data_IF_125528233753
#
_entry.id   IF_125528233753
#
_cell.length_a   1.000
_cell.length_b   1.000
_cell.length_c   1.000
_cell.angle_alpha   90.00
_cell.angle_beta   90.00
_cell.angle_gamma   90.00
#
_symmetry.space_group_name_H-M   'P 1'
#
loop_
_entity.id
_entity.type
_entity.pdbx_description
1 polymer ?
#
# COMPACT_ATOMS: atom_id res chain seq x y z
N UNK A 1 -23.44 -14.11 16.22
CA UNK A 1 -22.96 -15.53 15.49
C UNK A 1 -21.81 -15.58 14.36
N UNK A 2 -21.02 -15.71 14.54
CA UNK A 2 -19.83 -15.37 13.66
C UNK A 2 -19.94 -16.45 12.61
N UNK A 3 -20.24 -16.24 11.29
CA UNK A 3 -20.79 -16.65 10.06
C UNK A 3 -20.07 -18.20 10.17
N UNK A 4 -19.79 -19.45 9.54
CA UNK A 4 -18.87 -20.25 9.16
C UNK A 4 -17.74 -20.31 8.19
N UNK A 5 -18.33 -19.05 7.55
CA UNK A 5 -17.05 -18.56 6.98
C UNK A 5 -16.01 -17.30 7.48
N UNK A 6 -16.22 -16.64 8.66
CA UNK A 6 -15.68 -15.68 9.60
C UNK A 6 -14.86 -16.92 10.20
N UNK A 7 -15.06 -17.77 10.83
CA UNK A 7 -14.14 -18.68 11.40
C UNK A 7 -13.19 -19.69 10.41
N UNK A 8 -13.28 -19.76 9.48
CA UNK A 8 -12.30 -20.24 8.67
C UNK A 8 -11.61 -18.88 7.82
N UNK A 9 -12.11 -17.85 8.07
CA UNK A 9 -11.33 -17.01 7.52
C UNK A 9 -10.17 -16.91 8.29
N UNK A 10 -10.68 -16.78 9.95
CA UNK A 10 -9.42 -16.95 10.87
C UNK A 10 -8.83 -17.32 11.26
N UNK A 11 -8.97 -19.04 10.81
CA UNK A 11 -7.92 -20.18 10.88
C UNK A 11 -6.92 -20.23 9.85
N UNK A 12 -7.18 -19.52 8.31
CA UNK A 12 -6.25 -19.31 7.51
C UNK A 12 -5.42 -18.32 7.69
N UNK A 13 -6.07 -17.23 7.78
CA UNK A 13 -5.12 -15.79 8.44
C UNK A 13 -3.76 -16.03 9.30
N UNK A 14 -4.35 -16.96 10.70
CA UNK A 14 -3.49 -17.26 11.74
C UNK A 14 -2.59 -18.53 11.17
N UNK A 15 -2.77 -19.20 10.35
CA UNK A 15 -1.95 -20.29 9.09
C UNK A 15 -0.82 -19.57 8.48
N UNK A 16 -1.46 -18.68 7.63
CA UNK A 16 -0.53 -17.74 7.10
C UNK A 16 0.67 -16.95 8.15
N UNK A 17 0.05 -15.82 8.97
CA UNK A 17 1.11 -15.51 9.69
C UNK A 17 1.91 -16.10 11.07
N UNK A 18 1.24 -17.23 10.87
CA UNK A 18 2.44 -18.31 11.79
C UNK A 18 4.12 -18.39 11.39
N UNK A 19 3.58 -18.10 9.66
CA UNK A 19 5.45 -18.84 9.32
C UNK A 19 6.25 -17.32 8.54
N UNK A 20 5.08 -16.32 8.93
CA UNK A 20 5.62 -14.90 8.23
C UNK A 20 6.15 -14.20 9.81
N UNK A 21 7.47 -13.39 9.55
CA UNK A 21 8.75 -12.63 10.26
C UNK A 21 9.04 -11.84 9.93
N UNK A 22 8.26 -10.44 9.73
CA UNK A 22 9.20 -9.19 9.32
C UNK A 22 8.84 -8.09 10.69
N UNK A 23 9.72 -7.17 10.32
CA UNK A 23 9.56 -5.70 11.15
C UNK A 23 8.25 -4.84 10.51
N UNK A 24 7.60 -4.87 9.34
CA UNK A 24 6.75 -4.73 9.02
C UNK A 24 5.51 -5.64 8.22
N UNK A 25 5.27 -6.25 9.05
CA UNK A 25 4.20 -6.98 9.15
C UNK A 25 3.28 -7.70 9.90
N UNK A 26 2.47 -7.67 10.66
CA UNK A 26 1.54 -7.88 11.68
C UNK A 26 1.85 -9.27 12.37
N UNK A 27 2.50 -9.72 13.82
CA UNK A 27 2.66 -10.73 14.22
C UNK A 27 1.40 -11.22 15.00
N UNK A 28 0.89 -13.01 14.98
CA UNK A 28 0.06 -13.23 16.04
C UNK A 28 1.15 -13.79 16.47
N UNK A 29 0.76 -13.34 18.16
CA UNK A 29 1.60 -14.20 19.03
C UNK A 29 0.71 -15.01 19.98
N UNK A 30 -0.94 -15.15 19.55
CA UNK A 30 -1.84 -16.16 20.14
C UNK A 30 -2.85 -16.04 19.91
N UNK A 31 -3.41 -16.91 20.55
CA UNK A 31 -5.12 -16.60 20.32
C UNK A 31 -5.85 -17.27 21.99
N UNK A 32 -6.86 -16.98 22.16
CA UNK A 32 -7.31 -17.28 23.43
C UNK A 32 -8.98 -17.74 23.25
N UNK A 33 -9.50 -18.18 24.05
CA UNK A 33 -11.24 -18.34 23.68
C UNK A 33 -11.84 -17.98 25.43
N UNK A 34 -12.40 -17.20 25.54
CA UNK A 34 -12.99 -16.70 26.57
C UNK A 34 -14.73 -17.03 26.97
N UNK A 35 -15.57 -17.44 28.09
CA UNK A 35 -17.11 -17.28 27.96
C UNK A 35 -17.15 -15.98 28.19
N UNK A 36 -18.04 -15.23 26.93
CA UNK A 36 -18.48 -13.49 27.29
C UNK A 36 -19.93 -13.53 27.70
N UNK A 37 -20.62 -12.06 27.23
CA UNK A 37 -21.73 -12.43 28.38
C UNK A 37 -22.76 -12.88 27.58
N UNK A 38 -23.62 -13.47 27.90
CA UNK A 38 -24.86 -14.55 27.66
C UNK A 38 -24.19 -15.75 27.17
N UNK A 39 -23.12 -16.29 27.99
CA UNK A 39 -22.88 -17.76 27.88
C UNK A 39 -22.30 -18.09 26.50
N UNK A 40 -21.67 -17.26 25.61
CA UNK A 40 -21.27 -16.85 24.08
C UNK A 40 -19.74 -16.89 24.48
N UNK A 41 -19.75 -18.22 23.61
CA UNK A 41 -17.91 -18.33 23.14
C UNK A 41 -17.03 -17.37 22.69
N UNK A 42 -16.49 -16.13 22.92
CA UNK A 42 -15.72 -15.44 22.56
C UNK A 42 -13.94 -15.57 22.19
N UNK A 43 -13.79 -15.54 20.90
CA UNK A 43 -12.14 -15.54 20.26
C UNK A 43 -11.50 -14.56 20.47
N UNK A 44 -10.86 -14.50 21.13
CA UNK A 44 -9.06 -13.38 20.80
C UNK A 44 -8.48 -13.32 20.18
N UNK A 45 -7.18 -12.42 19.31
CA UNK A 45 -6.08 -13.44 19.37
C UNK A 45 -4.97 -11.85 19.24
N UNK A 46 -3.93 -12.09 20.28
CA UNK A 46 -3.10 -11.49 20.27
C UNK A 46 -2.18 -10.95 19.34
N UNK A 47 -2.01 -9.62 18.82
CA UNK A 47 -1.45 -9.42 17.75
C UNK A 47 -0.26 -8.72 18.22
N UNK A 48 1.13 -8.42 17.74
CA UNK A 48 2.07 -7.54 17.86
C UNK A 48 2.75 -6.85 16.40
N UNK A 49 3.07 -5.64 16.10
CA UNK A 49 2.96 -4.50 17.25
C UNK A 49 1.75 -3.82 17.77
N UNK A 50 1.20 -3.31 18.73
CA UNK A 50 0.08 -2.16 18.96
C UNK A 50 0.29 -1.60 18.15
N UNK A 51 -0.89 -1.33 16.79
CA UNK A 51 -1.14 0.04 16.35
C UNK A 51 -1.91 0.67 16.72
N UNK A 52 -2.03 2.10 17.09
CA UNK A 52 -2.93 3.36 17.44
C UNK A 52 -3.65 3.89 16.36
N UNK A 53 -3.36 3.50 15.28
CA UNK A 53 -4.35 4.32 13.66
C UNK A 53 -4.08 3.19 12.66
N UNK A 54 -4.73 3.29 11.82
CA UNK A 54 -4.21 3.37 10.65
C UNK A 54 -3.78 4.11 9.34
N UNK A 55 -3.74 4.01 8.09
CA UNK A 55 -3.01 4.79 7.35
C UNK A 55 -4.00 5.33 6.89
N UNK A 56 -5.02 5.15 6.38
CA UNK A 56 -6.21 6.14 5.55
C UNK A 56 -6.89 7.16 6.69
N UNK A 57 -6.87 6.79 8.31
CA UNK A 57 -7.04 7.57 9.06
C UNK A 57 -6.01 9.09 9.50
N UNK A 58 -4.58 8.33 9.38
CA UNK A 58 -3.20 8.99 9.19
C UNK A 58 -3.25 10.15 7.86
N UNK A 59 -3.55 9.39 6.44
CA UNK A 59 -3.54 10.21 5.31
C UNK A 59 -4.84 11.77 5.48
N UNK A 60 -5.97 10.98 5.90
CA UNK A 60 -6.92 12.01 5.60
C UNK A 60 -6.69 12.98 6.78
N UNK A 61 -6.13 13.02 7.99
CA UNK A 61 -5.60 14.08 8.85
C UNK A 61 -4.98 15.09 7.88
N UNK A 62 -3.50 14.67 7.64
CA UNK A 62 -3.15 15.62 6.45
C UNK A 62 -3.53 16.12 5.45
N UNK A 63 -4.36 15.48 4.58
CA UNK A 63 -5.06 16.06 3.42
C UNK A 63 -6.12 16.82 4.35
N UNK A 64 -6.80 17.11 5.25
CA UNK A 64 -7.43 18.28 5.57
C UNK A 64 -6.77 19.65 6.19
N UNK A 65 -5.71 19.78 6.46
CA UNK A 65 -4.76 20.69 6.62
C UNK A 65 -3.77 20.90 5.50
N UNK A 66 -3.35 20.18 4.78
CA UNK A 66 -3.46 20.60 3.20
C UNK A 66 -4.50 21.34 2.43
N UNK A 67 -5.80 20.87 2.95
CA UNK A 67 -7.10 21.72 2.05
C UNK A 67 -7.57 22.66 2.21
N UNK A 68 -7.02 23.09 4.09
CA UNK A 68 -6.85 24.31 4.63
C UNK A 68 -6.02 25.37 3.99
N UNK A 69 -4.77 25.50 3.82
CA UNK A 69 -4.11 25.86 3.35
C UNK A 69 -4.06 26.06 1.15
N UNK A 70 -4.63 24.97 0.78
CA UNK A 70 -5.00 25.51 -0.56
C UNK A 70 -5.72 26.68 -0.73
N UNK A 71 -6.92 26.49 -0.08
CA UNK A 71 -8.30 27.01 -0.08
C UNK A 71 -8.42 28.57 0.89
N UNK A 72 -7.41 28.64 1.94
CA UNK A 72 -7.10 29.81 2.19
C UNK A 72 -6.49 30.75 1.85
N UNK A 73 -5.43 30.30 0.85
CA UNK A 73 -4.22 30.74 0.68
C UNK A 73 -2.91 31.73 1.40
N UNK A 74 -3.11 31.30 2.52
CA UNK A 74 -2.22 31.47 4.02
C UNK A 74 -0.82 31.39 3.47
N UNK A 75 0.37 31.59 3.82
CA UNK A 75 1.66 31.09 4.04
C UNK A 75 1.68 29.24 4.50
N UNK A 76 2.29 28.85 3.43
CA UNK A 76 2.13 27.21 3.73
C UNK A 76 2.99 26.94 4.85
N UNK A 77 2.72 25.96 5.74
CA UNK A 77 3.25 25.06 6.40
C UNK A 77 2.88 23.44 6.55
N UNK A 78 4.18 22.94 6.63
CA UNK A 78 3.29 21.30 6.34
C UNK A 78 3.18 21.28 7.67
N UNK A 79 2.14 20.34 7.49
CA UNK A 79 1.97 19.31 8.63
C UNK A 79 2.74 18.43 9.12
N UNK A 80 3.23 18.42 10.23
CA UNK A 80 4.31 17.90 11.53
C UNK A 80 4.26 16.49 10.71
N UNK A 81 3.24 15.15 10.84
CA UNK A 81 3.56 14.24 10.37
C UNK A 81 3.57 13.67 8.91
N UNK A 82 3.37 14.81 7.78
CA UNK A 82 4.06 14.92 6.59
C UNK A 82 5.17 14.34 6.66
N UNK A 83 6.23 14.45 7.05
CA UNK A 83 7.81 13.94 6.77
C UNK A 83 8.01 12.08 7.45
N UNK A 84 6.80 11.79 8.31
CA UNK A 84 6.89 10.22 9.13
C UNK A 84 6.37 9.03 7.86
N UNK A 85 5.66 9.66 6.67
CA UNK A 85 5.45 8.96 5.47
C UNK A 85 6.67 8.75 4.69
N UNK A 86 7.86 9.78 4.73
CA UNK A 86 8.80 9.14 4.07
C UNK A 86 9.68 7.91 3.78
N UNK A 87 9.42 7.88 5.05
CA UNK A 87 10.11 6.01 5.24
C UNK A 87 9.12 5.07 4.82
N UNK A 88 8.08 5.01 4.99
CA UNK A 88 6.85 3.91 4.81
C UNK A 88 6.90 3.39 3.32
N UNK A 89 7.27 4.46 2.19
CA UNK A 89 7.56 3.60 0.82
C UNK A 89 8.70 2.43 0.87
N UNK A 90 9.73 2.57 1.82
CA UNK A 90 10.64 1.96 1.62
C UNK A 90 10.36 0.40 2.70
N UNK A 91 9.64 0.84 3.41
CA UNK A 91 9.63 -0.28 4.52
C UNK A 91 8.49 -1.02 3.89
N UNK A 92 7.27 -0.61 2.96
CA UNK A 92 6.38 -1.09 2.77
C UNK A 92 6.88 -1.81 1.29
N UNK A 93 8.03 -1.60 0.20
CA UNK A 93 8.16 -2.24 -0.62
C UNK A 93 9.00 -3.62 -0.33
N UNK A 94 9.83 -3.28 1.13
CA UNK A 94 10.62 -4.69 2.20
C UNK A 94 9.60 -5.69 2.50
N UNK A 95 8.15 -5.13 3.13
CA UNK A 95 7.33 -6.20 3.57
C UNK A 95 6.66 -6.95 2.56
N UNK A 96 6.02 -6.67 1.64
CA UNK A 96 5.54 -6.69 0.25
C UNK A 96 6.43 -7.92 -0.73
N UNK A 97 7.83 -7.46 -0.76
CA UNK A 97 9.15 -8.20 -1.21
C UNK A 97 9.25 -9.58 -0.60
N UNK A 98 9.32 -9.46 1.50
CA UNK A 98 9.20 -10.55 1.97
C UNK A 98 8.01 -11.12 1.84
N UNK A 99 7.14 -11.17 1.05
CA UNK A 99 5.68 -12.32 1.29
C UNK A 99 6.22 -12.33 0.03
N UNK A 100 6.49 -12.36 -1.18
CA UNK A 100 6.18 -12.19 -2.22
C UNK A 100 7.74 -14.05 -2.52
N UNK A 101 8.49 -13.35 -1.75
CA UNK A 101 9.48 -14.43 -1.64
C UNK A 101 9.00 -15.65 -0.91
N UNK A 102 7.87 -15.60 -0.20
CA UNK A 102 7.73 -16.57 0.78
C UNK A 102 6.22 -17.11 -0.02
N UNK A 103 6.23 -16.72 -1.12
CA UNK A 103 5.00 -16.88 -2.00
C UNK A 103 3.95 -17.15 -1.52
N UNK A 104 3.19 -15.76 -0.73
CA UNK A 104 2.30 -15.02 0.32
C UNK A 104 2.25 -13.76 -0.59
N UNK A 105 0.29 -13.91 -1.14
CA UNK A 105 -0.32 -12.64 -1.30
C UNK A 105 -1.17 -12.19 -0.68
N UNK A 106 -1.21 -11.25 -0.22
CA UNK A 106 -2.08 -10.54 0.13
C UNK A 106 -3.24 -10.00 -0.01
N UNK A 107 -3.83 -9.71 -1.08
CA UNK A 107 -4.95 -9.47 -1.70
C UNK A 107 -5.83 -8.25 -1.74
N UNK A 108 -5.40 -7.87 -1.02
CA UNK A 108 -6.20 -6.58 -0.18
C UNK A 108 -5.43 -5.34 0.67
N UNK A 109 -4.54 -5.33 -0.01
CA UNK A 109 -3.55 -4.03 0.10
C UNK A 109 -3.87 -2.60 -0.15
N UNK A 110 -4.44 -1.52 0.92
CA UNK A 110 -5.02 -0.33 1.18
C UNK A 110 -4.67 0.57 2.47
N UNK A 111 -5.02 1.18 2.49
CA UNK A 111 -4.94 2.20 3.63
C UNK A 111 -5.17 1.82 5.01
N UNK A 112 -6.37 1.32 5.23
CA UNK A 112 -7.30 0.32 6.53
C UNK A 112 -6.06 -0.50 6.51
N UNK A 113 -5.70 -1.28 5.87
CA UNK A 113 -4.79 -2.58 6.29
C UNK A 113 -3.48 -2.31 6.63
N UNK A 114 -2.64 -0.86 6.52
CA UNK A 114 -1.35 -0.32 7.10
C UNK A 114 -1.38 0.31 8.60
N UNK A 115 -1.32 -0.50 9.43
CA UNK A 115 -1.39 0.10 10.38
C UNK A 115 -0.17 0.76 11.10
N UNK A 116 -0.29 1.75 11.91
CA UNK A 116 1.04 2.84 12.45
C UNK A 116 1.16 2.45 13.88
N UNK A 117 2.31 1.79 14.20
CA UNK A 117 2.20 1.57 15.85
C UNK A 117 2.55 2.70 16.32
N UNK A 118 3.26 2.79 17.46
CA UNK A 118 3.35 4.00 18.40
C UNK A 118 5.21 4.61 18.17
N UNK A 119 5.54 3.94 17.89
CA UNK A 119 7.01 4.06 17.05
C UNK A 119 6.77 4.99 15.80
N UNK A 120 6.21 4.97 14.78
CA UNK A 120 5.74 5.83 13.40
C UNK A 120 6.12 4.33 12.43
N UNK A 121 6.14 3.47 12.48
CA UNK A 121 6.57 2.75 11.61
C UNK A 121 5.20 1.60 11.12
N UNK A 122 4.78 1.90 9.68
CA UNK A 122 4.38 1.13 8.98
C UNK A 122 3.81 -0.29 9.24
N UNK A 123 2.75 -0.99 9.60
CA UNK A 123 2.85 -2.57 9.65
C UNK A 123 1.87 -3.02 8.68
N UNK A 124 2.21 -3.84 7.54
CA UNK A 124 0.80 -4.29 6.85
C UNK A 124 0.17 -5.83 7.72
N UNK A 125 -1.26 -5.46 7.86
CA UNK A 125 -1.98 -5.98 8.81
C UNK A 125 -3.14 -6.66 7.39
N UNK A 126 -4.28 -7.49 8.22
CA UNK A 126 -5.83 -8.08 7.64
C UNK A 126 -5.20 -8.75 6.80
N UNK A 127 -4.72 -10.47 7.25
CA UNK A 127 -4.76 -11.36 5.77
C UNK A 127 -5.84 -12.13 5.81
N UNK A 128 -6.94 -11.59 6.11
CA UNK A 128 -8.33 -12.47 6.15
C UNK A 128 -8.25 -13.06 4.92
N UNK A 129 -8.03 -12.31 3.73
CA UNK A 129 -8.07 -13.28 2.43
C UNK A 129 -7.02 -13.08 1.71
N UNK A 130 -5.89 -13.49 2.56
CA UNK A 130 -4.51 -13.45 1.81
C UNK A 130 -4.15 -15.04 1.50
N UNK A 131 -3.24 -15.77 0.79
CA UNK A 131 -3.19 -17.27 0.41
C UNK A 131 -1.76 -17.24 -0.11
N UNK A 132 -1.23 -18.71 0.50
CA UNK A 132 0.26 -19.07 0.84
C UNK A 132 0.35 -19.97 -0.80
N UNK A 133 1.09 -20.09 -1.35
CA UNK A 133 1.25 -20.73 -2.82
C UNK A 133 2.60 -21.96 -2.08
N UNK A 134 2.43 -22.55 -2.86
CA UNK A 134 3.69 -23.77 -2.88
C UNK A 134 4.74 -23.44 -3.86
N UNK A 135 4.64 -22.24 -5.01
CA UNK A 135 5.47 -21.42 -5.86
C UNK A 135 5.15 -20.39 -6.64
N UNK A 136 5.97 -19.70 -7.00
CA UNK A 136 5.25 -18.59 -8.10
C UNK A 136 4.07 -19.12 -9.31
N UNK A 137 4.00 -20.19 -9.69
CA UNK A 137 3.85 -20.22 -10.96
C UNK A 137 1.78 -20.79 -10.52
N UNK A 138 2.12 -21.83 -9.01
CA UNK A 138 0.65 -21.74 -8.49
C UNK A 138 -0.16 -20.42 -8.08
N UNK A 139 0.90 -19.22 -7.76
CA UNK A 139 0.01 -18.14 -7.19
C UNK A 139 -0.59 -17.63 -8.55
N UNK A 140 -0.22 -18.17 -9.59
CA UNK A 140 -1.31 -17.49 -10.93
C UNK A 140 -2.74 -18.27 -10.38
N UNK A 141 -3.66 -17.49 -9.83
CA UNK A 141 -5.05 -17.65 -9.81
C UNK A 141 -5.75 -17.05 -10.91
N UNK A 142 -6.89 -17.60 -10.73
CA UNK A 142 -8.28 -17.14 -11.96
C UNK A 142 -9.83 -16.77 -10.96
N UNK A 143 -9.81 -15.50 -11.03
CA UNK A 143 -11.28 -14.99 -10.72
C UNK A 143 -11.48 -15.36 -9.22
N UNK A 144 -10.98 -14.40 -8.65
CA UNK A 144 -11.91 -13.89 -6.95
C UNK A 144 -12.66 -12.42 -7.23
N UNK A 145 -14.34 -12.24 -6.76
CA UNK A 145 -14.30 -10.92 -6.46
C UNK A 145 -13.85 -10.79 -4.87
N UNK A 146 -12.82 -10.80 -4.24
CA UNK A 146 -12.69 -10.72 -3.05
C UNK A 146 -11.47 -9.76 -3.51
N UNK A 147 -11.56 -8.56 -2.57
CA UNK A 147 -10.76 -7.24 -2.14
C UNK A 147 -11.22 -6.12 -2.17
N UNK A 148 -10.58 -4.83 -2.08
CA UNK A 148 -11.43 -4.03 -2.46
C UNK A 148 -11.76 -3.02 -3.64
N UNK A 149 -12.33 -2.81 -4.16
CA UNK A 149 -12.72 -2.23 -5.54
C UNK A 149 -11.87 -1.28 -6.01
N UNK A 150 -11.81 -0.21 -4.96
CA UNK A 150 -10.81 0.88 -5.29
C UNK A 150 -9.29 0.65 -5.61
N UNK A 151 -8.63 -0.06 -4.96
CA UNK A 151 -7.34 -0.47 -5.03
C UNK A 151 -6.91 -1.81 -5.71
N UNK A 152 -8.10 -2.32 -6.23
CA UNK A 152 -7.96 -3.27 -7.15
C UNK A 152 -7.44 -3.49 -8.78
N UNK A 153 -6.65 -4.44 -9.08
CA UNK A 153 -6.30 -4.13 -10.78
C UNK A 153 -7.54 -4.14 -11.51
N UNK A 154 -7.29 -3.64 -12.48
CA UNK A 154 -8.76 -3.73 -13.68
C UNK A 154 -9.55 -4.93 -13.72
N UNK A 155 -8.71 -5.91 -13.49
CA UNK A 155 -9.10 -7.11 -13.96
C UNK A 155 -10.47 -7.94 -12.77
N UNK A 156 -9.94 -7.33 -11.87
CA UNK A 156 -11.11 -8.06 -10.62
C UNK A 156 -12.70 -8.25 -11.08
N UNK A 157 -13.12 -6.86 -11.74
CA UNK A 157 -14.43 -6.66 -11.64
C UNK A 157 -15.60 -7.00 -13.16
N UNK A 158 -14.45 -7.20 -13.93
CA UNK A 158 -15.35 -7.26 -15.71
C UNK A 158 -15.58 -8.72 -15.15
N UNK A 159 -17.23 -9.28 -15.25
CA UNK A 159 -17.73 -10.38 -15.36
C UNK A 159 -16.87 -11.17 -16.13
N UNK A 160 -17.42 -12.67 -16.09
CA UNK A 160 -17.14 -13.80 -16.64
C UNK A 160 -17.13 -13.88 -17.89
N UNK A 161 -17.97 -12.62 -18.63
CA UNK A 161 -18.45 -13.31 -19.97
C UNK A 161 -17.63 -11.80 -21.32
N UNK A 162 -17.11 -10.89 -20.69
CA UNK A 162 -16.27 -9.97 -21.57
C UNK A 162 -14.28 -9.57 -21.42
N UNK A 163 -13.96 -10.52 -20.86
CA UNK A 163 -12.23 -10.51 -20.62
C UNK A 163 -12.17 -11.90 -20.73
N UNK A 164 -10.59 -11.47 -21.93
CA UNK A 164 -9.75 -12.76 -22.06
C UNK A 164 -8.96 -13.61 -21.12
N UNK A 165 -9.68 -14.66 -21.29
CA UNK A 165 -8.61 -15.89 -19.86
C UNK A 165 -7.71 -15.51 -19.27
N UNK A 166 -6.70 -15.03 -20.26
CA UNK A 166 -5.09 -13.74 -19.71
C UNK A 166 -5.18 -13.40 -19.05
N UNK A 167 -6.33 -12.26 -19.66
CA UNK A 167 -6.62 -10.66 -18.45
C UNK A 167 -7.23 -11.40 -17.09
N UNK A 168 -7.72 -12.64 -16.49
CA UNK A 168 -7.67 -12.49 -15.41
C UNK A 168 -6.69 -13.47 -14.63
N UNK A 169 -5.43 -13.08 -15.17
CA UNK A 169 -4.80 -14.21 -14.18
C UNK A 169 -3.95 -13.12 -13.27
N UNK A 170 -3.92 -13.57 -12.11
CA UNK A 170 -3.55 -12.82 -10.91
C UNK A 170 -2.37 -13.55 -10.37
N UNK A 171 -1.26 -12.86 -10.54
CA UNK A 171 0.24 -13.31 -9.93
C UNK A 171 0.41 -12.16 -8.84
N UNK A 172 1.72 -12.20 -8.29
CA UNK A 172 2.21 -11.81 -7.08
C UNK A 172 2.14 -9.91 -7.42
N UNK A 173 1.95 -9.67 -8.92
CA UNK A 173 2.08 -8.54 -9.17
C UNK A 173 1.19 -7.42 -8.32
N UNK A 174 -0.36 -8.03 -8.78
CA UNK A 174 -1.43 -7.53 -8.15
C UNK A 174 -1.59 -6.71 -6.48
N UNK A 175 -0.40 -7.51 -5.69
CA UNK A 175 -0.29 -6.39 -4.40
C UNK A 175 0.54 -5.44 -4.80
N UNK A 176 1.69 -5.44 -6.08
CA UNK A 176 2.48 -4.09 -6.21
C UNK A 176 1.64 -2.90 -7.32
N UNK A 177 0.46 -3.50 -7.82
CA UNK A 177 -0.55 -2.34 -8.10
C UNK A 177 -1.53 -1.86 -7.08
N UNK A 178 -2.04 -3.01 -6.03
CA UNK A 178 -2.43 -1.93 -5.26
C UNK A 178 -1.69 -1.25 -4.03
N UNK A 179 -0.59 -1.45 -4.11
CA UNK A 179 0.56 -0.86 -3.46
C UNK A 179 0.94 0.41 -4.11
N UNK A 180 0.78 0.47 -5.52
CA UNK A 180 1.32 1.78 -6.18
C UNK A 180 0.12 2.51 -6.17
N UNK A 181 -1.09 1.92 -5.60
CA UNK A 181 -2.16 2.92 -5.76
C UNK A 181 -2.53 3.57 -4.16
N UNK A 182 -2.00 2.80 -3.11
CA UNK A 182 -1.52 3.82 -1.75
C UNK A 182 -0.40 4.72 -2.21
N UNK A 183 0.73 4.35 -2.60
CA UNK A 183 1.72 5.46 -2.62
C UNK A 183 1.41 6.67 -3.48
N UNK A 184 0.30 6.71 -4.53
CA UNK A 184 -0.20 7.75 -4.70
C UNK A 184 -0.69 8.73 -3.97
N UNK A 185 -1.63 7.97 -2.95
CA UNK A 185 -2.33 8.84 -1.85
C UNK A 185 -1.33 9.35 -1.10
N UNK A 186 -0.27 8.62 -0.72
CA UNK A 186 0.86 9.18 0.61
C UNK A 186 1.36 10.22 -0.65
N UNK A 187 1.80 9.69 -1.46
CA UNK A 187 2.45 11.17 -2.70
C UNK A 187 1.42 12.18 -2.57
N UNK A 188 0.25 12.00 -2.61
CA UNK A 188 -0.83 13.56 -2.93
C UNK A 188 -0.84 13.93 -1.89
N UNK A 189 -0.34 13.45 -0.45
CA UNK A 189 -0.62 14.16 0.91
C UNK A 189 0.85 15.03 1.13
N UNK A 190 1.98 14.21 0.80
CA UNK A 190 3.19 14.39 0.84
C UNK A 190 3.51 15.90 -0.22
N UNK A 191 2.78 15.72 -0.73
CA UNK A 191 2.90 16.97 -2.44
C UNK A 191 2.03 18.22 -1.41
N UNK A 192 1.68 18.33 -0.32
CA UNK A 192 0.88 18.89 -0.08
C UNK A 192 -0.44 19.42 -1.10
N UNK A 193 -0.82 18.11 -1.44
CA UNK A 193 -2.66 17.97 -2.00
C UNK A 193 -3.70 17.71 -1.26
N UNK A 194 -4.66 17.97 -1.57
CA UNK A 194 -6.32 17.20 -0.87
C UNK A 194 -6.36 15.62 -1.82
N UNK A 195 -5.96 14.82 -0.44
CA UNK A 195 -6.46 13.78 -1.26
C UNK A 195 -7.91 13.14 -1.46
N UNK A 196 -8.80 13.89 -0.67
CA UNK A 196 -9.97 14.15 -1.51
C UNK A 196 -10.42 14.51 -2.93
N UNK A 197 -10.01 15.61 -3.55
CA UNK A 197 -9.80 16.51 -4.37
C UNK A 197 -9.30 15.57 -5.55
N UNK A 198 -8.07 14.86 -5.16
CA UNK A 198 -7.51 13.43 -6.11
C UNK A 198 -8.28 12.17 -6.41
N UNK A 199 -9.13 11.55 -5.15
CA UNK A 199 -10.29 10.83 -4.99
C UNK A 199 -11.63 11.85 -5.64
N UNK A 200 -11.88 12.66 -5.68
CA UNK A 200 -13.07 12.71 -6.71
C UNK A 200 -12.75 13.13 -8.50
N UNK A 201 -11.58 13.28 -8.87
CA UNK A 201 -10.97 13.23 -10.27
C UNK A 201 -11.05 11.20 -10.54
N UNK A 202 -11.19 10.53 -9.47
CA UNK A 202 -11.25 9.19 -10.02
C UNK A 202 -12.40 8.43 -9.63
N UNK A 203 -13.64 9.62 -10.18
CA UNK A 203 -14.93 8.84 -9.55
C UNK A 203 -15.64 8.10 -11.32
N UNK A 204 -15.79 6.79 -10.77
CA UNK A 204 -16.82 5.83 -11.66
C UNK A 204 -18.27 5.61 -11.54
N UNK A 205 -19.14 5.41 -12.32
CA UNK A 205 -20.46 4.62 -12.17
C UNK A 205 -20.32 3.21 -12.13
N UNK A 206 -20.67 2.30 -10.89
CA UNK A 206 -20.95 0.95 -10.53
C UNK A 206 -22.24 0.67 -9.79
N UNK A 207 -22.37 -0.17 -10.36
CA UNK A 207 -23.47 -0.77 -9.32
C UNK A 207 -24.80 0.49 -9.26
N UNK A 208 -24.85 1.76 -9.99
CA UNK A 208 -25.63 2.67 -9.75
C UNK A 208 -25.07 3.50 -8.53
N UNK A 209 -24.23 3.12 -7.83
CA UNK A 209 -23.59 4.24 -7.06
C UNK A 209 -22.13 4.49 -8.02
N UNK A 210 -21.76 5.75 -7.27
CA UNK A 210 -20.63 6.34 -8.01
C UNK A 210 -19.30 6.49 -6.73
N UNK A 211 -18.22 5.54 -7.21
CA UNK A 211 -16.88 5.19 -6.45
C UNK A 211 -15.69 5.36 -7.17
N UNK A 212 -14.74 5.37 -6.46
CA UNK A 212 -13.41 5.56 -6.76
C UNK A 212 -13.03 4.25 -7.60
N UNK A 213 -12.34 4.07 -8.57
CA UNK A 213 -11.64 2.90 -9.05
C UNK A 213 -10.22 3.40 -9.71
N UNK A 214 -9.10 3.24 -9.05
CA UNK A 214 -7.94 3.52 -9.44
C UNK A 214 -7.84 3.08 -10.76
N UNK A 215 -7.81 1.59 -10.66
CA UNK A 215 -7.53 0.67 -12.28
C UNK A 215 -8.01 1.45 -13.35
N UNK A 216 -9.38 2.06 -13.63
CA UNK A 216 -10.09 3.06 -14.26
C UNK A 216 -9.12 4.11 -14.76
N UNK A 217 -9.34 4.98 -13.68
CA UNK A 217 -8.39 6.25 -13.42
C UNK A 217 -6.93 5.80 -14.18
N UNK A 218 -6.20 4.70 -14.01
CA UNK A 218 -4.95 4.72 -14.52
C UNK A 218 -5.09 4.60 -16.28
N UNK A 219 -6.40 3.63 -16.78
CA UNK A 219 -6.24 3.50 -17.73
C UNK A 219 -6.84 4.99 -18.76
N UNK A 220 -7.60 5.44 -18.00
CA UNK A 220 -8.05 7.08 -18.69
C UNK A 220 -7.07 8.13 -18.77
N UNK A 221 -6.10 7.69 -17.91
CA UNK A 221 -5.09 8.77 -18.31
C UNK A 221 -5.24 9.86 -16.80
N UNK A 222 -6.21 9.93 -16.07
CA UNK A 222 -6.80 10.73 -14.67
C UNK A 222 -5.08 10.95 -13.98
N UNK A 223 -4.49 9.54 -13.58
CA UNK A 223 -4.01 9.32 -12.89
C UNK A 223 -2.50 9.46 -13.09
N UNK A 224 -2.17 9.96 -14.73
CA UNK A 224 -1.30 10.27 -15.61
C UNK A 224 -0.84 11.48 -15.51
N UNK A 225 -2.09 12.58 -15.42
CA UNK A 225 -2.58 13.88 -15.42
C UNK A 225 -2.28 14.68 -13.77
N UNK A 226 -2.79 13.28 -12.64
CA UNK A 226 -2.50 13.69 -11.44
C UNK A 226 -1.36 13.76 -11.19
N UNK A 227 -0.43 12.76 -11.39
CA UNK A 227 1.28 12.58 -11.44
C UNK A 227 1.83 13.90 -11.70
N UNK A 228 1.34 14.38 -12.99
CA UNK A 228 1.69 15.82 -13.55
C UNK A 228 1.51 16.68 -12.38
N UNK A 229 0.34 17.05 -11.66
CA UNK A 229 0.33 18.12 -10.68
C UNK A 229 1.02 18.00 -9.65
N UNK A 230 0.96 16.64 -9.21
CA UNK A 230 2.27 16.54 -8.24
C UNK A 230 3.60 17.16 -8.46
N UNK A 231 3.79 16.65 -9.78
CA UNK A 231 5.56 16.99 -10.37
C UNK A 231 5.56 18.74 -10.70
N UNK A 232 4.11 19.43 -10.97
CA UNK A 232 4.46 20.76 -11.46
C UNK A 232 4.48 21.58 -9.56
N UNK A 233 3.91 20.79 -8.55
CA UNK A 233 4.25 21.35 -7.02
C UNK A 233 5.43 20.95 -6.80
N UNK A 234 6.36 20.18 -6.76
CA UNK A 234 7.92 20.05 -6.63
C UNK A 234 8.57 21.05 -7.34
N UNK A 235 7.91 21.81 -8.23
CA UNK A 235 8.87 22.52 -9.22
C UNK A 235 8.76 23.80 -8.96
N UNK A 236 7.21 23.90 -9.05
CA UNK A 236 6.63 25.59 -8.58
C UNK A 236 6.29 25.97 -7.09
N UNK A 237 6.01 25.02 -6.13
CA UNK A 237 5.82 25.38 -4.82
C UNK A 237 6.64 24.56 -4.06
N UNK A 238 8.07 24.31 -4.04
CA UNK A 238 8.73 23.30 -3.87
C UNK A 238 8.46 23.70 -2.03
N UNK A 239 8.22 24.28 -1.25
CA UNK A 239 8.16 25.06 0.17
C UNK A 239 6.43 24.11 0.67
N UNK A 240 6.37 23.21 -0.11
CA UNK A 240 5.13 22.16 -0.49
C UNK A 240 5.65 21.01 0.34
N UNK A 241 6.99 20.67 -0.22
CA UNK A 241 7.55 19.40 -0.04
C UNK A 241 7.90 19.43 1.62
N UNK A 242 7.83 18.43 2.20
CA UNK A 242 8.52 17.85 3.70
C UNK A 242 10.35 18.24 3.80
N UNK A 243 10.75 18.76 4.32
CA UNK A 243 12.63 18.99 4.51
C UNK A 243 13.47 17.72 4.17
N UNK A 244 13.13 17.30 4.47
CA UNK A 244 13.74 15.31 3.79
C UNK A 244 13.96 15.43 2.69
N UNK A 245 12.57 15.81 1.83
CA UNK A 245 12.31 15.37 0.42
C UNK A 245 13.26 15.93 -0.58
N UNK A 246 13.12 17.66 0.45
CA UNK A 246 14.19 18.65 -0.19
C UNK A 246 15.29 18.55 -0.51
N UNK A 247 15.70 18.47 0.78
CA UNK A 247 17.33 18.05 1.00
C UNK A 247 17.88 16.60 -0.11
N UNK A 248 16.92 15.58 -0.70
CA UNK A 248 16.83 14.50 -1.40
C UNK A 248 17.02 15.17 -2.92
N UNK A 249 15.93 16.59 -2.97
CA UNK A 249 15.77 17.08 -4.28
C UNK A 249 17.20 17.90 -4.86
N UNK A 250 17.41 18.69 -3.75
CA UNK A 250 18.59 19.67 -3.87
C UNK A 250 19.75 18.99 -4.83
N UNK A 251 20.20 17.80 -4.49
CA UNK A 251 21.61 17.71 -5.26
C UNK A 251 21.06 16.29 -6.25
N UNK A 252 20.25 15.96 -6.15
CA UNK A 252 19.56 15.41 -7.76
C UNK A 252 17.75 15.92 -8.14
N UNK A 253 17.97 16.63 -8.99
CA UNK A 253 16.59 17.29 -9.59
C UNK A 253 15.49 16.50 -10.07
N UNK A 254 16.36 15.49 -10.50
CA UNK A 254 15.56 14.44 -11.41
C UNK A 254 14.45 12.93 -10.59
N UNK A 255 15.14 13.48 -8.82
CA UNK A 255 14.39 12.04 -8.04
C UNK A 255 13.33 12.47 -7.85
N UNK A 256 12.65 13.87 -8.24
CA UNK A 256 10.90 13.52 -8.27
C UNK A 256 10.41 13.11 -9.57
N UNK A 257 11.11 12.83 -10.91
CA UNK A 257 10.65 11.66 -11.66
C UNK A 257 10.47 10.55 -11.32
N UNK A 258 12.05 10.32 -10.83
CA UNK A 258 12.43 8.69 -10.62
C UNK A 258 11.29 8.51 -9.71
N UNK A 259 11.05 9.57 -8.13
CA UNK A 259 10.22 8.82 -7.22
C UNK A 259 8.35 8.06 -7.86
N UNK A 260 8.08 9.67 -9.03
CA UNK A 260 6.73 9.64 -9.27
C UNK A 260 6.54 8.32 -10.32
N UNK A 261 7.66 8.20 -11.36
CA UNK A 261 8.10 6.91 -11.81
C UNK A 261 8.32 5.68 -11.35
N UNK A 262 8.21 5.45 -10.51
CA UNK A 262 8.15 4.54 -9.78
C UNK A 262 6.69 4.06 -9.30
N UNK A 263 5.90 4.95 -8.66
CA UNK A 263 4.85 4.46 -8.59
C UNK A 263 3.60 4.43 -9.54
N UNK A 264 4.28 5.03 -10.86
CA UNK A 264 3.64 4.53 -12.33
C UNK A 264 4.07 3.46 -12.76
N UNK A 265 5.03 3.04 -12.30
CA UNK A 265 5.43 1.56 -12.62
C UNK A 265 5.07 0.62 -12.14
N UNK A 266 5.07 0.82 -10.84
CA UNK A 266 4.14 -0.47 -9.48
C UNK A 266 2.59 -0.83 -10.08
N UNK A 267 2.12 0.53 -10.86
CA UNK A 267 0.11 0.39 -10.67
C UNK A 267 0.11 -0.37 -11.82
N UNK A 268 1.21 -0.35 -13.14
CA UNK A 268 1.66 -0.78 -14.44
C UNK A 268 2.30 -2.14 -14.36
N UNK A 269 2.70 -2.72 -12.92
CA UNK A 269 3.46 -4.00 -13.37
C UNK A 269 2.52 -5.22 -13.97
N UNK A 270 3.82 -5.73 -14.47
CA UNK A 270 3.33 -7.41 -15.38
C UNK A 270 3.88 -8.21 -14.59
N UNK A 271 3.27 -9.36 -15.21
CA UNK A 271 4.42 -11.33 -14.76
C UNK A 271 5.19 -11.16 -15.04
N UNK A 272 5.81 -10.15 -16.88
CA UNK A 272 7.23 -10.39 -16.93
C UNK A 272 8.79 -9.60 -16.37
N UNK A 273 9.02 -9.93 -16.01
CA UNK A 273 10.88 -10.21 -15.83
C UNK A 273 11.56 -8.23 -15.09
N UNK A 274 10.21 -7.67 -15.48
CA UNK A 274 10.92 -6.62 -14.82
C UNK A 274 10.16 -6.48 -13.03
N UNK A 275 10.99 -6.06 -11.71
CA UNK A 275 10.83 -6.05 -10.45
C UNK A 275 10.21 -4.99 -10.19
N UNK A 276 9.29 -4.28 -10.30
CA UNK A 276 8.90 -2.64 -10.27
C UNK A 276 8.81 -2.24 -8.80
N UNK A 277 8.30 -3.81 -7.77
CA UNK A 277 8.71 -3.63 -6.58
C UNK A 277 10.01 -3.10 -5.97
N UNK A 278 10.73 -4.24 -6.67
CA UNK A 278 12.29 -3.47 -6.15
C UNK A 278 12.91 -2.69 -6.87
N UNK A 279 12.48 -1.60 -7.98
CA UNK A 279 12.94 -0.73 -8.37
C UNK A 279 12.88 0.29 -7.35
N UNK A 280 11.10 0.29 -7.63
CA UNK A 280 10.61 0.98 -6.36
C UNK A 280 11.63 1.16 -5.26
N UNK A 281 11.54 0.41 -4.90
CA UNK A 281 12.44 -0.11 -3.36
C UNK A 281 13.66 0.80 -3.10
N UNK A 282 14.19 0.67 -4.51
CA UNK A 282 15.96 1.61 -4.65
C UNK A 282 15.49 2.83 -4.92
N UNK A 283 14.32 3.52 -5.27
CA UNK A 283 14.26 4.57 -5.52
C UNK A 283 13.83 5.55 -4.04
N UNK A 284 12.83 4.70 -3.16
CA UNK A 284 12.68 4.96 -1.92
C UNK A 284 13.78 4.90 -0.62
N UNK A 285 14.02 4.09 -0.89
CA UNK A 285 15.45 3.25 -0.04
C UNK A 285 16.58 4.54 0.79
N UNK A 286 16.60 5.72 -0.19
CA UNK A 286 17.40 7.32 0.51
C UNK A 286 16.11 7.76 1.33
N UNK A 287 14.94 7.33 1.51
CA UNK A 287 14.06 8.34 2.47
C UNK A 287 14.25 7.35 4.17
N UNK A 288 14.58 6.16 3.89
CA UNK A 288 14.88 5.67 5.17
C UNK A 288 15.60 5.41 5.46
N UNK A 289 16.44 5.65 7.00
CA UNK A 289 17.18 4.93 7.67
C UNK A 289 17.02 3.82 7.95
N UNK A 290 16.15 3.26 8.40
CA UNK A 290 15.69 1.58 8.41
C UNK A 290 15.83 0.91 7.97
N UNK A 291 15.23 1.32 6.83
CA UNK A 291 14.61 0.42 5.26
C UNK A 291 15.36 0.97 4.40
N UNK A 292 17.07 1.16 4.23
CA UNK A 292 17.91 1.66 3.31
C UNK A 292 17.94 0.83 2.20
N UNK A 293 18.09 0.95 0.88
CA UNK A 293 19.06 0.31 -0.30
C UNK A 293 20.08 0.79 -0.45
N UNK A 294 21.07 -0.01 -0.52
CA UNK A 294 20.91 -1.77 -0.28
C UNK A 294 20.68 -1.85 1.04
N UNK A 295 19.98 -3.50 1.08
CA UNK A 295 19.51 -3.54 2.90
C UNK A 295 20.72 -3.73 4.01
N UNK A 296 21.41 -3.59 4.48
CA UNK A 296 22.03 -3.82 5.52
C UNK A 296 22.47 -5.24 5.69
N UNK A 297 21.91 -6.06 5.64
CA UNK A 297 22.48 -7.41 5.40
C UNK A 297 22.75 -7.94 3.65
N UNK A 298 22.69 -7.20 2.72
CA UNK A 298 23.01 -7.49 1.27
C UNK A 298 24.52 -7.28 1.18
N UNK A 299 25.32 -6.05 2.43
CA UNK A 299 26.43 -5.85 2.46
C UNK A 299 27.17 -7.10 3.26
N UNK A 300 26.74 -7.96 3.58
CA UNK A 300 27.73 -9.37 4.22
C UNK A 300 27.47 -10.19 3.29
N UNK A 301 28.40 -10.53 2.71
CA UNK A 301 28.76 -11.78 1.54
C UNK A 301 29.30 -13.35 2.45
N UNK A 302 29.54 -12.92 3.50
CA UNK A 302 29.78 -14.39 4.27
C UNK A 302 28.11 -14.91 4.90
N UNK A 303 27.02 -15.08 4.46
CA UNK A 303 26.02 -15.11 4.61
C UNK A 303 24.97 -16.35 3.34
N UNK A 304 25.98 -16.11 2.28
CA UNK A 304 25.90 -17.23 1.29
C UNK A 304 26.69 -18.62 1.42
N UNK A 305 26.91 -19.36 2.70
CA UNK A 305 27.04 -20.75 2.15
C UNK A 305 26.50 -21.71 2.99
#
# INVERSE_FOLDING_TARGET
MRTPSKIRNLENELKILRDLRHEHIIAVLGSFSRLGKKNRLEYGVLVFPLATQDLDDFLERISEHNKDYEETRSAWITHEDTQKLLPFFACLCRAVLYLHEKCVKHRDIKPENILIDRAHNAILADFDISRAYNDKKEAITYSSLDGTIMYSSKHVWKGPDDANPKDRERGLEWDIISLGFVFLEMATVIFGKDLRKMRENMHYLHNHETVVIYSEALRDGKIQEWVEVLRATATGSPEKLPDQLREVIGPDPDYVNRFLGAILDMMSAKQDNHHPLRDAYRVFGCLSNHCPWPPARMSDPSQHV
#
